data_IF_087434812574
#
_entry.id   IF_087434812574
#
_cell.length_a   1.000
_cell.length_b   1.000
_cell.length_c   1.000
_cell.angle_alpha   90.00
_cell.angle_beta   90.00
_cell.angle_gamma   90.00
#
_symmetry.space_group_name_H-M   'P 1'
#
loop_
_entity.id
_entity.type
_entity.pdbx_description
1 polymer ?
#
# COMPACT_ATOMS: atom_id res chain seq x y z
N UNK A 1 -54.43 44.80 21.50
CA UNK A 1 -53.22 44.23 20.69
C UNK A 1 -53.48 43.79 19.33
N UNK A 2 -52.40 44.28 18.53
CA UNK A 2 -52.55 43.98 17.24
C UNK A 2 -52.61 42.86 16.61
N UNK A 3 -53.16 42.10 15.48
CA UNK A 3 -52.34 40.60 15.03
C UNK A 3 -51.13 40.70 15.16
N UNK A 4 -50.19 41.70 15.37
CA UNK A 4 -48.78 41.41 15.10
C UNK A 4 -48.07 40.68 16.59
N UNK A 5 -49.30 41.29 17.66
CA UNK A 5 -49.07 41.09 18.90
C UNK A 5 -49.10 39.81 19.50
N UNK A 6 -50.62 38.93 18.55
CA UNK A 6 -50.86 38.03 18.57
C UNK A 6 -49.86 36.31 17.87
N UNK A 7 -49.19 37.11 17.19
CA UNK A 7 -47.94 36.26 16.38
C UNK A 7 -46.52 35.94 16.98
N UNK A 8 -46.53 37.33 17.35
CA UNK A 8 -45.07 37.12 17.98
C UNK A 8 -45.09 36.14 19.40
N UNK A 9 -46.29 36.59 20.53
CA UNK A 9 -46.24 35.56 21.61
C UNK A 9 -47.02 34.43 21.22
N UNK A 10 -47.84 33.80 20.05
CA UNK A 10 -47.67 32.53 19.68
C UNK A 10 -46.40 31.91 19.22
N UNK A 11 -45.66 32.75 18.29
CA UNK A 11 -44.11 32.02 18.32
C UNK A 11 -43.30 31.71 19.24
N UNK A 12 -43.09 32.80 20.11
CA UNK A 12 -42.44 33.43 21.62
C UNK A 12 -42.99 31.69 22.48
N UNK A 13 -44.34 31.46 23.05
CA UNK A 13 -44.51 29.96 23.35
C UNK A 13 -44.08 28.91 23.07
N UNK A 14 -44.84 29.05 21.67
CA UNK A 14 -43.75 27.42 20.62
C UNK A 14 -42.29 27.60 20.98
N UNK A 15 -41.87 28.27 20.73
CA UNK A 15 -40.05 28.09 21.17
C UNK A 15 -39.80 27.88 22.15
N UNK A 16 -40.75 28.45 23.25
CA UNK A 16 -39.90 28.32 24.80
C UNK A 16 -40.93 26.66 25.13
N UNK A 17 -41.61 26.28 24.30
CA UNK A 17 -42.25 25.25 24.40
C UNK A 17 -41.04 23.83 24.18
N UNK A 18 -40.85 24.15 23.15
CA UNK A 18 -39.75 23.24 21.84
C UNK A 18 -38.85 23.46 22.96
N UNK A 19 -37.73 24.14 23.21
CA UNK A 19 -36.87 24.30 24.20
C UNK A 19 -36.76 23.54 25.41
N UNK A 20 -37.76 23.27 26.06
CA UNK A 20 -38.45 22.75 26.98
C UNK A 20 -38.17 21.33 26.93
N UNK A 21 -38.89 20.92 25.49
CA UNK A 21 -38.73 19.20 25.69
C UNK A 21 -37.78 18.81 25.07
N UNK A 22 -36.69 19.78 24.29
CA UNK A 22 -35.25 19.23 23.81
C UNK A 22 -34.35 19.16 25.39
N UNK A 23 -34.66 20.44 25.69
CA UNK A 23 -33.76 20.60 27.26
C UNK A 23 -34.03 19.09 27.94
N UNK A 24 -35.46 18.23 28.17
CA UNK A 24 -36.04 17.34 28.43
C UNK A 24 -35.06 15.99 28.29
N UNK A 25 -35.24 16.21 27.01
CA UNK A 25 -35.15 14.64 25.84
C UNK A 25 -32.99 14.65 26.17
N UNK A 26 -32.88 16.28 26.25
CA UNK A 26 -30.98 16.01 26.28
C UNK A 26 -30.57 15.14 27.92
N UNK A 27 -31.60 15.94 28.59
CA UNK A 27 -31.41 15.63 30.12
C UNK A 27 -31.64 13.66 29.97
N UNK A 28 -32.58 13.00 29.51
CA UNK A 28 -33.23 11.99 29.69
C UNK A 28 -32.40 10.91 29.03
N UNK A 29 -31.51 11.36 27.68
CA UNK A 29 -30.75 10.45 26.78
C UNK A 29 -29.17 11.12 26.96
N UNK A 30 -29.37 12.09 27.95
CA UNK A 30 -27.69 11.93 28.26
C UNK A 30 -26.44 11.03 28.38
N UNK A 31 -25.72 10.51 27.40
CA UNK A 31 -24.53 9.61 27.70
C UNK A 31 -23.75 10.09 28.49
N UNK A 32 -23.05 9.09 29.53
CA UNK A 32 -22.08 9.34 30.10
C UNK A 32 -20.86 8.62 29.66
N UNK A 33 -20.37 9.23 28.89
CA UNK A 33 -18.77 8.78 28.36
C UNK A 33 -17.42 8.89 29.27
N UNK A 34 -16.44 8.02 29.97
CA UNK A 34 -15.78 7.93 30.71
C UNK A 34 -15.07 9.22 30.06
N UNK A 35 -14.74 10.03 30.89
CA UNK A 35 -13.62 11.34 30.59
C UNK A 35 -12.16 10.68 30.21
N UNK A 36 -12.11 9.42 30.55
CA UNK A 36 -10.52 9.34 29.84
C UNK A 36 -10.14 8.73 28.20
N UNK A 37 -11.85 8.45 27.85
CA UNK A 37 -11.88 8.43 26.26
C UNK A 37 -11.10 9.63 25.30
N UNK A 38 -11.89 11.23 25.94
CA UNK A 38 -11.02 12.05 24.94
C UNK A 38 -9.55 12.16 25.14
N UNK A 39 -9.36 11.82 26.62
CA UNK A 39 -7.78 12.11 26.89
C UNK A 39 -7.08 10.87 26.13
N UNK A 40 -7.32 9.63 25.97
CA UNK A 40 -6.78 8.40 25.15
C UNK A 40 -7.17 9.12 23.32
N UNK A 41 -8.24 9.58 23.19
CA UNK A 41 -8.48 10.34 21.69
C UNK A 41 -6.97 11.20 21.79
N UNK A 42 -6.84 12.30 22.48
CA UNK A 42 -5.83 13.69 22.48
C UNK A 42 -4.11 12.64 21.87
N UNK A 43 -4.35 12.11 22.58
CA UNK A 43 -2.92 10.98 22.50
C UNK A 43 -2.81 10.36 21.10
N UNK A 44 -4.19 10.13 20.53
CA UNK A 44 -4.05 9.63 19.06
C UNK A 44 -3.70 10.51 17.93
N UNK A 45 -2.89 10.27 16.78
CA UNK A 45 -2.27 11.11 15.68
C UNK A 45 -4.04 12.10 15.05
N UNK A 46 -4.84 11.26 15.04
CA UNK A 46 -6.49 11.99 14.98
C UNK A 46 -6.53 12.01 13.57
N UNK A 47 -5.74 10.59 12.64
CA UNK A 47 -5.65 11.20 11.81
C UNK A 47 -6.95 9.85 10.87
N UNK A 48 -8.09 9.76 11.80
CA UNK A 48 -9.35 8.68 11.53
C UNK A 48 -8.76 7.94 10.27
N UNK A 49 -8.17 7.50 9.76
CA UNK A 49 -7.74 6.19 9.06
C UNK A 49 -8.42 4.92 8.48
N UNK A 50 -8.63 4.56 9.84
CA UNK A 50 -9.39 3.26 9.72
C UNK A 50 -8.31 1.92 9.99
N UNK A 51 -6.90 2.05 9.72
CA UNK A 51 -6.12 1.51 9.80
C UNK A 51 -5.97 0.42 11.07
N UNK A 52 -6.38 1.09 11.96
CA UNK A 52 -6.58 0.32 13.51
C UNK A 52 -8.27 -0.70 13.42
N UNK A 53 -8.60 -0.68 12.11
CA UNK A 53 -9.80 -1.67 11.93
C UNK A 53 -11.10 -0.98 12.26
N UNK A 54 -10.98 0.07 13.35
CA UNK A 54 -12.15 1.01 13.91
C UNK A 54 -12.09 2.03 13.23
N UNK A 55 -13.53 2.60 13.55
CA UNK A 55 -14.32 4.19 12.12
C UNK A 55 -13.43 5.18 12.32
N UNK A 56 -12.98 5.57 13.68
CA UNK A 56 -11.96 6.75 13.58
C UNK A 56 -11.59 6.88 15.04
N UNK A 57 -10.19 7.80 15.37
CA UNK A 57 -9.83 7.71 16.66
C UNK A 57 -10.79 7.38 18.17
N UNK A 58 -11.42 8.01 18.31
CA UNK A 58 -12.73 8.15 18.93
C UNK A 58 -13.06 6.62 19.58
N UNK A 59 -13.58 5.76 18.69
CA UNK A 59 -14.06 4.43 18.88
C UNK A 59 -13.22 3.83 19.22
N UNK A 60 -11.51 3.93 18.54
CA UNK A 60 -10.33 2.97 19.14
C UNK A 60 -10.23 3.87 20.71
N UNK A 61 -10.08 4.88 20.96
CA UNK A 61 -9.95 5.18 22.35
C UNK A 61 -11.13 4.94 23.28
N UNK A 62 -12.51 4.75 23.13
CA UNK A 62 -13.42 4.25 23.77
C UNK A 62 -13.62 2.32 24.03
N UNK A 63 -12.72 1.82 22.80
CA UNK A 63 -12.76 0.52 23.42
C UNK A 63 -11.55 0.43 23.97
N UNK A 64 -10.29 1.20 23.61
CA UNK A 64 -9.30 1.19 24.62
C UNK A 64 -9.55 1.01 25.86
N UNK A 65 -10.37 2.08 26.37
CA UNK A 65 -10.69 2.33 27.64
C UNK A 65 -11.65 1.48 28.32
N UNK A 66 -12.29 0.67 27.85
CA UNK A 66 -13.07 -0.20 27.83
C UNK A 66 -12.96 -1.91 28.41
N UNK A 67 -11.91 -2.07 27.58
CA UNK A 67 -11.55 -3.81 27.46
C UNK A 67 -10.59 -3.35 28.43
N UNK A 68 -10.00 -4.66 29.18
CA UNK A 68 -8.76 -5.05 30.05
C UNK A 68 -7.85 -5.19 29.65
N UNK A 69 -7.52 -6.01 28.60
CA UNK A 69 -6.02 -6.06 27.78
C UNK A 69 -6.29 -5.92 26.42
N UNK A 70 -5.25 -4.97 26.08
CA UNK A 70 -4.66 -4.53 24.53
C UNK A 70 -4.08 -5.05 23.99
N UNK A 71 -3.90 -6.47 24.09
CA UNK A 71 -2.76 -7.49 23.41
C UNK A 71 -3.56 -6.57 22.34
N UNK A 72 -4.93 -7.01 21.50
CA UNK A 72 -5.21 -7.01 20.27
C UNK A 72 -5.79 -5.54 19.75
N UNK A 73 -5.53 -4.36 20.15
CA UNK A 73 -5.53 -3.21 19.97
C UNK A 73 -4.12 -2.57 19.61
N UNK A 74 -3.96 -2.16 18.19
CA UNK A 74 -2.78 -1.40 17.57
C UNK A 74 -3.21 -0.03 16.89
N UNK A 75 -2.47 0.91 17.27
CA UNK A 75 -2.47 2.01 15.96
C UNK A 75 -1.55 2.21 14.94
N UNK A 76 -1.34 1.73 14.29
CA UNK A 76 -0.31 1.78 13.25
C UNK A 76 0.13 3.19 12.67
N UNK A 77 -0.40 4.41 12.89
CA UNK A 77 -0.06 5.82 12.60
C UNK A 77 0.61 5.70 14.00
N UNK A 78 -0.14 5.65 15.14
CA UNK A 78 0.56 6.43 16.46
C UNK A 78 1.69 5.23 16.49
N UNK A 79 2.23 4.62 16.01
CA UNK A 79 3.78 3.54 16.82
C UNK A 79 3.01 2.89 18.23
N UNK A 80 4.46 2.20 18.14
CA UNK A 80 4.73 1.60 19.31
C UNK A 80 5.03 2.57 20.96
N UNK A 81 5.37 3.94 20.23
CA UNK A 81 5.37 4.71 21.68
C UNK A 81 3.91 5.13 22.33
N UNK A 82 2.97 5.90 20.78
CA UNK A 82 1.54 6.08 21.28
C UNK A 82 1.22 5.08 22.04
N UNK A 83 1.16 3.60 21.44
CA UNK A 83 0.37 2.50 22.06
C UNK A 83 0.83 2.53 23.61
N UNK A 84 2.31 2.59 24.07
CA UNK A 84 2.77 2.56 25.19
C UNK A 84 2.19 3.56 25.86
N UNK A 85 2.37 5.05 25.35
CA UNK A 85 2.03 6.30 26.53
C UNK A 85 0.27 6.08 26.87
N UNK A 86 -0.82 5.21 26.02
CA UNK A 86 -1.99 5.16 26.31
C UNK A 86 -2.37 4.37 26.98
N UNK A 87 -1.26 2.75 27.38
CA UNK A 87 -1.11 1.63 28.22
C UNK A 87 -0.63 2.04 29.59
N UNK A 88 0.15 3.19 29.28
CA UNK A 88 1.24 3.87 30.78
C UNK A 88 0.04 4.41 31.84
N UNK A 89 -0.97 5.49 30.57
CA UNK A 89 -2.30 6.07 31.33
C UNK A 89 -3.13 5.83 31.35
N UNK A 90 -4.06 4.29 31.16
CA UNK A 90 -4.41 3.10 31.16
C UNK A 90 -4.60 2.40 32.31
N UNK A 91 -2.88 2.41 32.99
CA UNK A 91 -2.54 1.09 33.84
C UNK A 91 -2.61 -0.04 33.74
N UNK A 92 -2.08 -0.19 32.07
CA UNK A 92 -2.56 -1.53 31.29
C UNK A 92 -1.09 -1.65 30.57
N UNK A 93 -1.27 -3.24 30.45
CA UNK A 93 -0.05 -3.90 29.21
C UNK A 93 0.13 -3.08 28.19
N UNK A 94 1.68 -2.83 27.47
CA UNK A 94 1.28 -1.83 26.21
C UNK A 94 1.36 -3.18 24.90
N UNK A 95 0.45 -3.33 23.95
CA UNK A 95 0.79 -4.52 23.16
C UNK A 95 2.02 -4.13 22.43
N UNK A 96 2.99 -5.15 22.20
CA UNK A 96 4.09 -5.34 21.24
C UNK A 96 3.64 -5.70 19.78
N UNK A 97 4.22 -5.25 18.94
CA UNK A 97 3.83 -5.48 17.41
C UNK A 97 5.00 -4.77 16.60
N UNK A 98 5.30 -5.60 15.96
CA UNK A 98 6.33 -5.50 15.00
C UNK A 98 6.74 -4.44 14.08
N UNK A 99 7.19 -3.73 13.78
CA UNK A 99 7.13 -2.36 12.50
C UNK A 99 6.53 -2.85 11.39
N UNK A 100 5.80 -2.87 10.88
CA UNK A 100 5.09 -3.16 8.72
C UNK A 100 5.85 -1.83 8.08
N UNK A 101 5.29 -2.77 6.76
CA UNK A 101 5.56 -1.53 5.57
C UNK A 101 5.12 -2.18 4.59
N UNK A 102 4.13 -1.46 3.88
CA UNK A 102 3.58 -2.15 2.62
C UNK A 102 4.50 -2.32 1.60
N UNK A 103 4.26 -3.59 0.93
CA UNK A 103 4.89 -3.95 -0.28
C UNK A 103 4.16 -4.26 -1.42
N UNK A 104 4.21 -3.63 -2.53
CA UNK A 104 4.26 -4.31 -4.22
C UNK A 104 4.42 -5.45 -4.38
N UNK A 105 3.50 -6.48 -4.32
CA UNK A 105 4.17 -7.72 -5.13
C UNK A 105 3.80 -7.72 -6.61
N UNK A 106 4.17 -6.91 -7.43
CA UNK A 106 4.36 -6.78 -8.80
C UNK A 106 5.60 -6.26 -9.58
N UNK A 107 5.87 -6.47 -10.23
CA UNK A 107 7.61 -6.37 -10.89
C UNK A 107 6.92 -6.19 -12.48
N UNK A 108 5.85 -5.92 -12.80
CA UNK A 108 5.50 -5.96 -14.05
C UNK A 108 5.62 -4.45 -14.64
N UNK A 109 6.61 -3.62 -14.80
CA UNK A 109 7.54 -2.53 -15.53
C UNK A 109 6.76 -2.33 -17.04
N UNK A 110 6.44 -1.21 -17.54
CA UNK A 110 6.49 -1.09 -18.70
C UNK A 110 7.14 -2.27 -19.60
N UNK A 111 8.42 -2.03 -19.38
CA UNK A 111 8.99 -2.17 -20.05
C UNK A 111 8.85 -3.92 -19.92
N UNK A 112 9.02 -4.98 -18.64
CA UNK A 112 8.45 -6.21 -18.36
C UNK A 112 7.41 -6.75 -18.65
N UNK A 113 6.00 -5.87 -19.37
CA UNK A 113 5.19 -6.10 -19.43
C UNK A 113 4.56 -5.15 -20.45
N UNK A 114 4.66 -5.67 -21.91
CA UNK A 114 4.19 -4.71 -22.98
C UNK A 114 2.76 -4.67 -22.91
N UNK A 115 2.33 -3.32 -23.52
CA UNK A 115 0.71 -3.19 -23.43
C UNK A 115 0.74 -3.42 -24.70
N UNK A 116 -0.98 -4.33 -24.75
CA UNK A 116 -1.31 -4.97 -26.13
C UNK A 116 -2.66 -4.46 -26.51
N UNK A 117 -3.48 -3.14 -25.70
CA UNK A 117 -4.72 -2.60 -25.67
C UNK A 117 -4.34 -1.36 -24.52
N UNK A 118 -5.42 -0.60 -25.28
CA UNK A 118 -5.24 0.85 -24.71
C UNK A 118 -6.40 1.05 -23.73
N UNK A 119 -6.95 1.58 -22.47
CA UNK A 119 -8.28 1.23 -21.95
C UNK A 119 -8.80 3.04 -21.79
N UNK A 120 -9.99 3.36 -22.94
CA UNK A 120 -10.12 4.31 -22.82
C UNK A 120 -11.38 5.04 -21.80
N UNK A 121 -11.38 4.32 -20.84
CA UNK A 121 -11.97 4.59 -20.16
C UNK A 121 -11.91 5.49 -18.67
N UNK A 122 -12.51 5.57 -17.51
CA UNK A 122 -12.31 6.42 -16.11
C UNK A 122 -11.05 5.57 -15.77
N UNK A 123 -9.73 6.74 -15.29
CA UNK A 123 -8.75 6.28 -14.73
C UNK A 123 -8.59 6.47 -13.62
N UNK A 124 -9.34 4.47 -13.31
CA UNK A 124 -9.21 4.20 -12.23
C UNK A 124 -8.96 2.46 -11.95
N UNK A 125 -8.68 2.16 -11.14
CA UNK A 125 -7.61 0.22 -11.07
C UNK A 125 -9.20 -0.23 -10.63
N UNK A 126 -10.01 0.27 -10.24
CA UNK A 126 -11.16 -0.58 -9.50
C UNK A 126 -12.07 -0.75 -10.79
N UNK A 127 -12.40 0.52 -11.85
CA UNK A 127 -13.33 0.64 -13.00
C UNK A 127 -12.93 -0.48 -13.81
N UNK A 128 -11.40 -0.17 -14.29
CA UNK A 128 -10.85 -0.98 -15.40
C UNK A 128 -10.82 -2.36 -14.35
N UNK A 129 -10.70 -2.66 -13.26
CA UNK A 129 -10.51 -4.38 -12.93
C UNK A 129 -11.80 -4.72 -12.90
N UNK A 130 -13.05 -4.14 -12.79
CA UNK A 130 -14.62 -4.30 -13.40
C UNK A 130 -14.63 -4.69 -14.33
N UNK A 131 -14.06 -4.39 -15.59
CA UNK A 131 -14.33 -4.22 -17.05
C UNK A 131 -13.77 -5.00 -17.83
N UNK A 132 -12.05 -5.09 -17.32
CA UNK A 132 -11.44 -6.08 -17.76
C UNK A 132 -10.15 -6.52 -17.28
N UNK A 133 -9.34 -7.63 -17.84
CA UNK A 133 -8.05 -7.80 -17.35
C UNK A 133 -6.90 -6.29 -16.38
N UNK A 134 -6.99 -5.79 -17.88
CA UNK A 134 -6.00 -4.64 -18.07
C UNK A 134 -5.24 -4.47 -19.06
N UNK A 135 -4.23 -3.56 -19.92
CA UNK A 135 -3.92 -3.54 -20.90
C UNK A 135 -2.96 -4.57 -21.75
N UNK A 136 -2.94 -5.12 -20.51
CA UNK A 136 -1.34 -6.15 -20.80
C UNK A 136 -2.03 -7.65 -21.05
N UNK A 137 -0.90 -8.26 -20.79
CA UNK A 137 -1.01 -9.96 -20.80
C UNK A 137 -0.95 -10.53 -19.49
N UNK A 138 -0.69 -9.67 -19.29
CA UNK A 138 -0.84 -10.84 -17.16
C UNK A 138 -2.03 -10.06 -16.44
N UNK A 139 -2.75 -10.51 -16.17
CA UNK A 139 -4.08 -10.58 -15.76
C UNK A 139 -4.81 -10.33 -14.05
N UNK A 140 -3.07 -10.37 -13.09
CA UNK A 140 -2.63 -10.35 -12.00
C UNK A 140 -2.10 -9.44 -11.88
N UNK A 141 -1.67 -8.67 -13.26
CA UNK A 141 -0.79 -7.38 -12.96
C UNK A 141 -0.79 -5.76 -12.21
N UNK A 142 -0.39 -5.28 -12.13
CA UNK A 142 -0.81 -3.92 -11.72
C UNK A 142 -1.34 -2.90 -13.39
N UNK A 143 -2.47 -2.51 -12.44
CA UNK A 143 -3.14 -1.73 -13.65
C UNK A 143 -2.52 -0.09 -13.82
N UNK A 144 -1.82 0.32 -13.18
CA UNK A 144 -1.09 1.64 -13.35
C UNK A 144 -1.88 2.96 -13.16
N UNK A 145 -2.70 3.10 -12.47
CA UNK A 145 -4.19 4.08 -12.49
C UNK A 145 -4.02 4.60 -11.28
N UNK A 146 -2.95 4.55 -10.54
CA UNK A 146 -3.07 5.07 -9.31
C UNK A 146 -4.17 5.15 -8.30
N UNK A 147 -5.12 4.20 -8.04
CA UNK A 147 -6.14 3.80 -6.87
C UNK A 147 -5.40 4.41 -5.54
N UNK A 148 -4.34 3.37 -5.27
CA UNK A 148 -3.38 3.24 -4.00
C UNK A 148 -2.84 4.12 -3.81
N UNK A 149 -1.70 5.35 -4.63
CA UNK A 149 -1.92 6.47 -4.14
C UNK A 149 -2.45 7.27 -3.64
N UNK A 150 -3.90 7.51 -4.29
CA UNK A 150 -4.92 8.65 -3.97
C UNK A 150 -5.55 8.17 -2.55
N UNK A 151 -5.63 6.96 -2.01
CA UNK A 151 -6.06 6.70 -0.65
C UNK A 151 -4.98 6.79 0.70
N UNK A 152 -3.71 7.21 0.22
CA UNK A 152 -2.57 7.06 1.02
C UNK A 152 -2.56 8.22 1.53
N UNK A 153 -3.04 8.90 2.89
CA UNK A 153 -3.28 9.96 3.50
C UNK A 153 -1.75 10.77 4.19
N UNK A 154 -0.27 9.54 3.82
CA UNK A 154 0.35 9.50 4.29
C UNK A 154 2.08 10.35 4.12
N UNK A 155 1.43 10.70 2.10
CA UNK A 155 1.71 10.81 0.63
C UNK A 155 3.21 9.76 1.30
N UNK A 156 2.99 8.32 0.91
CA UNK A 156 3.97 7.68 1.05
C UNK A 156 4.44 6.41 -0.10
N UNK A 157 3.14 6.91 -1.20
CA UNK A 157 2.81 6.37 -2.47
C UNK A 157 2.86 7.28 -3.15
N UNK A 158 4.10 7.19 -4.12
CA UNK A 158 3.94 8.12 -5.84
C UNK A 158 4.04 7.00 -6.92
N UNK A 159 3.35 7.72 -7.92
CA UNK A 159 3.51 6.48 -8.93
C UNK A 159 4.81 6.59 -10.13
N UNK A 160 5.76 5.72 -9.94
CA UNK A 160 6.86 6.02 -11.13
C UNK A 160 6.73 5.47 -12.20
N UNK A 161 6.89 7.47 -12.87
CA UNK A 161 6.36 7.42 -14.52
C UNK A 161 7.59 6.82 -15.36
N UNK A 162 8.70 5.96 -15.18
CA UNK A 162 9.52 5.33 -15.69
C UNK A 162 8.88 3.56 -15.81
N UNK A 163 8.76 2.94 -14.62
CA UNK A 163 7.85 1.90 -14.48
C UNK A 163 6.69 1.47 -14.60
N UNK A 164 5.61 3.03 -14.83
CA UNK A 164 4.17 2.76 -14.54
C UNK A 164 3.70 2.13 -13.41
N UNK A 165 4.91 2.01 -11.87
CA UNK A 165 4.46 0.94 -10.68
C UNK A 165 3.64 1.99 -9.87
N UNK A 166 3.54 1.64 -8.75
CA UNK A 166 3.40 2.55 -7.75
C UNK A 166 4.94 2.45 -6.72
N UNK A 167 5.33 3.26 -5.78
CA UNK A 167 6.33 2.74 -5.17
C UNK A 167 6.08 3.58 -4.21
N UNK A 168 6.62 2.93 -3.12
CA UNK A 168 6.47 3.30 -1.38
C UNK A 168 7.82 3.21 -1.11
N UNK A 169 7.05 4.88 0.04
CA UNK A 169 8.68 5.61 0.44
C UNK A 169 8.21 4.51 2.31
N UNK A 170 9.51 3.93 2.37
CA UNK A 170 9.24 3.33 3.65
C UNK A 170 9.47 4.26 5.13
N UNK A 171 9.58 5.16 5.24
CA UNK A 171 9.90 5.93 5.79
C UNK A 171 8.75 6.57 6.36
N UNK A 172 7.62 7.14 5.14
CA UNK A 172 6.67 7.73 5.43
C UNK A 172 5.44 6.44 5.59
N UNK A 173 5.85 5.35 5.55
CA UNK A 173 4.41 4.39 5.66
C UNK A 173 4.31 4.24 6.96
N UNK A 174 3.19 4.41 7.08
CA UNK A 174 2.23 3.79 8.64
C UNK A 174 2.03 2.60 8.63
N UNK A 175 2.15 1.75 7.34
CA UNK A 175 1.28 0.45 7.40
C UNK A 175 -0.10 0.29 7.79
N UNK A 176 -0.73 1.68 7.42
CA UNK A 176 -2.40 1.60 7.86
C UNK A 176 -2.92 0.38 7.10
N UNK A 177 -2.60 -0.12 5.85
CA UNK A 177 -3.34 -0.98 5.49
C UNK A 177 -4.22 -0.70 4.49
N UNK A 178 -4.24 1.09 4.04
CA UNK A 178 -5.42 1.49 3.06
C UNK A 178 -4.89 1.67 1.38
N UNK A 179 -4.21 0.94 1.28
CA UNK A 179 -3.98 0.67 -0.30
C UNK A 179 -4.06 -0.99 -0.54
N UNK A 180 -3.65 -1.46 0.82
CA UNK A 180 -3.81 -2.91 0.50
C UNK A 180 -5.38 -3.25 0.09
N UNK A 181 -6.42 -2.37 0.91
CA UNK A 181 -7.66 -2.48 0.91
C UNK A 181 -8.17 -1.85 -0.19
N UNK A 182 -7.67 -0.93 -1.07
CA UNK A 182 -8.16 -0.24 -2.07
C UNK A 182 -7.77 -1.08 -3.51
N UNK A 183 -6.35 -1.72 -3.75
CA UNK A 183 -6.30 -2.28 -4.44
C UNK A 183 -6.98 -3.52 -5.16
N UNK A 184 -7.58 -3.12 -6.37
CA UNK A 184 -8.73 -4.43 -6.67
C UNK A 184 -7.89 -5.63 -7.13
N UNK A 185 -6.73 -5.79 -7.42
CA UNK A 185 -5.69 -7.02 -8.04
C UNK A 185 -5.36 -7.67 -6.78
N UNK A 186 -5.08 -7.03 -5.51
CA UNK A 186 -4.83 -7.35 -4.53
C UNK A 186 -2.92 -7.65 -4.40
N UNK A 187 -2.52 -6.62 -4.61
CA UNK A 187 -0.91 -5.91 -5.23
C UNK A 187 -0.22 -5.85 -4.22
N UNK A 188 -0.49 -5.23 -3.09
CA UNK A 188 -0.09 -4.65 -1.69
C UNK A 188 -0.14 -6.32 -0.03
N UNK A 189 0.68 -5.89 -0.13
CA UNK A 189 0.72 -7.16 1.41
C UNK A 189 1.62 -5.92 2.56
N UNK A 190 1.53 -6.29 3.96
CA UNK A 190 2.14 -5.70 4.98
C UNK A 190 2.44 -6.71 5.08
N UNK A 191 4.30 -6.30 5.46
CA UNK A 191 5.18 -6.93 5.42
C UNK A 191 6.26 -6.31 6.43
N UNK A 192 6.65 -7.34 7.96
CA UNK A 192 7.69 -7.41 8.68
C UNK A 192 8.68 -5.96 8.17
N UNK A 193 9.24 -5.06 8.69
CA UNK A 193 10.41 -4.43 8.78
C UNK A 193 11.55 -5.41 9.60
N UNK A 194 12.01 -6.14 9.04
CA UNK A 194 13.62 -6.97 9.36
C UNK A 194 14.51 -5.92 9.69
N UNK A 195 15.27 -6.52 10.26
CA UNK A 195 16.43 -5.72 11.12
C UNK A 195 17.52 -4.86 9.66
N UNK A 196 17.68 -3.90 9.96
CA UNK A 196 17.91 -2.39 8.59
C UNK A 196 16.99 -2.70 7.95
N UNK A 197 15.55 -2.62 8.25
CA UNK A 197 14.40 -2.41 6.82
C UNK A 197 14.86 -3.43 5.97
N UNK A 198 15.41 -4.33 6.12
CA UNK A 198 15.98 -5.96 5.06
C UNK A 198 13.99 -6.60 4.59
N UNK A 199 14.44 -6.89 3.57
CA UNK A 199 12.95 -7.81 3.48
C UNK A 199 13.00 -8.70 2.11
N UNK A 200 12.78 -9.82 2.03
CA UNK A 200 12.95 -10.79 0.86
C UNK A 200 11.64 -11.13 0.70
N UNK A 201 11.12 -10.92 -0.87
CA UNK A 201 9.91 -11.17 -0.88
C UNK A 201 9.60 -11.60 -2.70
N UNK A 202 8.49 -12.37 -3.02
CA UNK A 202 7.93 -12.63 -4.29
C UNK A 202 7.24 -11.13 -4.73
N UNK A 203 7.99 -10.42 -6.06
CA UNK A 203 7.16 -9.37 -6.45
C UNK A 203 6.49 -9.63 -7.99
N UNK A 204 5.61 -10.79 -7.62
CA UNK A 204 4.81 -11.54 -8.47
C UNK A 204 3.52 -11.70 -8.00
N UNK A 205 2.14 -11.55 -8.86
CA UNK A 205 0.83 -12.30 -8.53
C UNK A 205 0.46 -13.27 -9.19
N UNK A 206 0.87 -12.92 -10.13
CA UNK A 206 0.46 -14.15 -11.41
C UNK A 206 0.40 -15.50 -11.30
N UNK A 207 -0.41 -16.27 -11.05
CA UNK A 207 -0.61 -17.41 -10.89
C UNK A 207 -1.18 -18.71 -12.08
N UNK A 208 -0.86 -17.88 -13.46
CA UNK A 208 -0.73 -18.77 -14.92
C UNK A 208 0.31 -20.22 -14.32
N UNK A 209 0.24 -20.76 -15.16
CA UNK A 209 1.34 -22.14 -16.05
C UNK A 209 2.34 -21.32 -16.71
N UNK A 210 3.76 -21.47 -15.87
CA UNK A 210 5.14 -21.13 -16.12
C UNK A 210 5.28 -20.10 -17.93
N UNK A 211 4.56 -21.22 -18.38
CA UNK A 211 4.87 -20.72 -20.43
C UNK A 211 3.90 -19.54 -20.41
N UNK A 212 2.40 -19.15 -19.92
CA UNK A 212 1.76 -18.10 -20.03
C UNK A 212 2.57 -16.99 -19.39
N UNK A 213 2.34 -17.33 -17.86
CA UNK A 213 3.42 -15.98 -17.24
C UNK A 213 4.36 -15.54 -17.91
N UNK A 214 5.15 -15.51 -18.48
CA UNK A 214 6.56 -15.51 -18.76
C UNK A 214 6.33 -14.86 -20.29
N UNK A 215 5.18 -15.12 -21.14
CA UNK A 215 4.87 -14.32 -22.32
C UNK A 215 4.24 -13.08 -21.43
N UNK A 216 3.53 -12.92 -20.69
CA UNK A 216 2.72 -11.88 -20.03
C UNK A 216 3.44 -10.92 -19.68
N UNK A 217 4.71 -10.98 -19.09
CA UNK A 217 5.47 -10.87 -18.52
C UNK A 217 7.06 -10.83 -18.07
N UNK A 218 7.95 -10.80 -18.20
CA UNK A 218 9.34 -11.28 -18.55
C UNK A 218 10.04 -11.36 -16.74
N UNK A 219 9.22 -10.85 -16.07
CA UNK A 219 9.38 -10.61 -14.50
C UNK A 219 8.73 -11.31 -13.74
N UNK A 220 7.79 -12.09 -14.79
CA UNK A 220 6.86 -12.96 -13.92
C UNK A 220 7.36 -14.24 -13.09
N UNK A 221 7.01 -14.49 -11.89
CA UNK A 221 6.92 -16.09 -11.49
C UNK A 221 6.82 -16.62 -12.26
N UNK A 222 7.58 -17.79 -12.62
CA UNK A 222 6.83 -18.91 -13.69
C UNK A 222 6.73 -20.43 -12.85
N UNK A 223 6.87 -20.24 -11.59
CA UNK A 223 6.37 -22.04 -10.61
C UNK A 223 7.59 -22.78 -10.68
N UNK A 224 8.94 -22.27 -10.89
CA UNK A 224 9.52 -23.04 -11.71
C UNK A 224 10.09 -23.94 -9.91
N UNK A 225 10.14 -23.93 -9.15
CA UNK A 225 10.49 -23.88 -7.69
C UNK A 225 11.83 -24.46 -7.11
N UNK A 226 12.52 -23.70 -7.84
CA UNK A 226 14.31 -23.33 -7.74
C UNK A 226 14.45 -22.77 -6.45
N UNK A 227 13.85 -21.73 -5.92
CA UNK A 227 13.32 -21.07 -4.43
C UNK A 227 13.32 -21.43 -3.15
N UNK A 228 12.21 -22.76 -3.66
CA UNK A 228 11.85 -23.42 -2.74
C UNK A 228 13.10 -24.50 -1.93
N UNK A 229 13.43 -24.98 -3.30
CA UNK A 229 14.54 -26.00 -3.15
C UNK A 229 16.14 -25.39 -2.50
N UNK A 230 16.22 -24.05 -2.97
CA UNK A 230 17.27 -23.03 -2.13
C UNK A 230 17.22 -22.79 -0.96
N UNK A 231 16.06 -22.78 -0.50
CA UNK A 231 15.58 -22.32 0.93
C UNK A 231 15.73 -23.60 2.34
N UNK A 232 17.09 -22.89 2.79
CA UNK A 232 17.49 -23.88 4.09
C UNK A 232 16.29 -24.02 5.06
N UNK A 233 15.46 -23.05 5.58
CA UNK A 233 14.66 -22.73 6.40
C UNK A 233 13.09 -22.98 5.98
N UNK A 234 12.59 -23.48 5.07
CA UNK A 234 11.21 -23.95 4.74
C UNK A 234 10.79 -23.07 4.54
N UNK A 235 10.84 -21.26 4.29
CA UNK A 235 10.04 -19.79 4.50
C UNK A 235 9.67 -19.98 3.17
N UNK A 236 9.41 -20.52 1.87
CA UNK A 236 9.22 -20.26 0.72
C UNK A 236 8.30 -21.58 0.76
N UNK A 237 6.64 -21.50 -0.15
CA UNK A 237 5.85 -22.29 -0.28
C UNK A 237 5.68 -22.10 -2.07
N UNK A 238 5.36 -23.27 -2.53
CA UNK A 238 4.44 -22.99 -3.97
C UNK A 238 2.77 -23.50 -4.39
N UNK A 239 2.26 -22.59 -4.19
CA UNK A 239 0.93 -22.76 -4.65
C UNK A 239 0.61 -22.17 -5.87
N UNK A 240 -0.32 -22.86 -6.90
CA UNK A 240 -1.04 -22.26 -7.99
C UNK A 240 -0.05 -21.37 -8.98
N UNK A 241 1.17 -22.11 -8.73
CA UNK A 241 2.08 -21.81 -9.81
C UNK A 241 2.47 -20.65 -9.14
N UNK A 242 2.90 -19.60 -8.27
CA UNK A 242 3.36 -18.61 -7.62
C UNK A 242 4.07 -19.42 -6.27
N UNK A 243 5.02 -18.84 -6.16
CA UNK A 243 5.98 -18.59 -5.02
C UNK A 243 5.66 -17.81 -4.34
N UNK A 244 5.85 -18.21 -2.81
CA UNK A 244 5.45 -17.18 -1.91
C UNK A 244 6.42 -17.16 -0.41
N UNK A 245 6.91 -16.07 -0.19
CA UNK A 245 7.84 -16.72 0.96
C UNK A 245 7.18 -15.68 2.21
N UNK A 246 7.15 -16.87 3.08
CA UNK A 246 6.43 -16.13 4.29
C UNK A 246 7.85 -15.68 5.21
N UNK A 247 7.30 -14.38 5.52
CA UNK A 247 8.38 -13.47 6.56
C UNK A 247 8.21 -14.08 7.90
N UNK A 248 7.54 -14.38 8.48
CA UNK A 248 7.55 -15.22 9.93
C UNK A 248 8.75 -16.41 9.74
N UNK A 249 9.08 -17.13 8.77
CA UNK A 249 9.94 -18.06 8.81
C UNK A 249 11.36 -17.59 7.99
N UNK A 250 11.24 -16.46 7.13
CA UNK A 250 12.47 -16.09 6.28
C UNK A 250 13.50 -15.31 7.07
N UNK A 251 14.79 -16.25 6.96
CA UNK A 251 15.82 -16.02 7.86
C UNK A 251 16.65 -14.42 6.90
N UNK A 252 15.76 -14.23 5.95
CA UNK A 252 16.53 -12.86 5.17
C UNK A 252 17.76 -13.63 4.60
N UNK A 253 18.18 -15.07 4.59
CA UNK A 253 19.94 -15.04 3.92
C UNK A 253 19.92 -15.22 2.11
N UNK A 254 19.07 -14.36 2.21
CA UNK A 254 18.97 -13.79 0.14
C UNK A 254 19.39 -15.16 -0.77
N UNK A 255 19.59 -16.69 -0.32
CA UNK A 255 19.90 -17.78 -1.61
C UNK A 255 18.60 -17.77 -2.18
N UNK A 256 17.58 -17.62 -2.05
CA UNK A 256 16.75 -17.88 -3.25
C UNK A 256 16.68 -16.44 -4.37
N UNK A 257 17.16 -15.09 -4.29
CA UNK A 257 17.46 -14.67 -4.90
C UNK A 257 17.93 -14.75 -6.56
N UNK A 258 19.20 -14.96 -5.87
CA UNK A 258 19.96 -15.87 -7.34
C UNK A 258 19.71 -16.68 -8.34
N UNK A 259 19.03 -17.59 -7.61
CA UNK A 259 18.71 -18.78 -8.09
C UNK A 259 17.03 -18.77 -9.15
N UNK A 260 16.38 -16.98 -8.96
CA UNK A 260 15.40 -17.00 -9.37
C UNK A 260 15.28 -16.49 -11.09
N UNK A 261 14.88 -17.46 -12.15
CA UNK A 261 15.42 -16.89 -13.54
C UNK A 261 14.93 -15.64 -14.38
N UNK A 262 13.78 -15.29 -13.20
CA UNK A 262 13.14 -14.10 -13.96
C UNK A 262 13.14 -13.25 -13.28
N UNK A 263 14.00 -13.00 -11.81
CA UNK A 263 14.35 -12.01 -10.69
C UNK A 263 13.02 -11.66 -10.38
N UNK A 264 11.82 -12.63 -10.47
CA UNK A 264 10.84 -12.13 -9.44
C UNK A 264 10.78 -11.85 -8.01
N UNK A 265 12.02 -12.78 -7.28
CA UNK A 265 12.33 -12.09 -6.04
C UNK A 265 13.19 -10.80 -5.91
N UNK A 266 12.43 -10.32 -5.25
CA UNK A 266 12.70 -8.56 -4.46
C UNK A 266 13.88 -8.73 -3.21
N UNK A 267 14.76 -7.90 -3.05
CA UNK A 267 15.59 -8.12 -1.94
C UNK A 267 15.75 -6.82 -1.71
N UNK A 268 15.32 -6.10 -0.60
CA UNK A 268 15.22 -4.57 0.03
C UNK A 268 16.33 -4.42 0.77
N UNK A 269 16.79 -3.32 0.87
CA UNK A 269 17.91 -2.81 1.73
C UNK A 269 19.05 -3.69 2.11
N UNK A 270 19.00 -4.74 1.22
CA UNK A 270 20.46 -5.04 1.53
C UNK A 270 21.96 -4.47 0.59
N UNK A 271 23.04 -4.68 1.58
CA UNK A 271 24.21 -3.62 0.84
C UNK A 271 24.10 -4.67 -0.37
N UNK A 272 24.55 -3.63 -1.80
CA UNK A 272 25.03 -4.24 -3.06
C UNK A 272 25.71 -5.78 -2.70
N UNK A 273 26.03 -6.62 -2.94
CA UNK A 273 26.55 -7.82 -3.69
C UNK A 273 28.04 -7.45 -4.08
N UNK A 274 29.44 -7.18 -3.04
CA UNK A 274 30.15 -7.01 -3.89
C UNK A 274 30.46 -7.32 -4.92
N UNK A 275 29.96 -6.48 -6.42
CA UNK A 275 30.52 -7.05 -7.76
C UNK A 275 32.07 -7.62 -7.61
N UNK A 276 32.52 -8.35 -8.19
CA UNK A 276 33.66 -8.54 -8.40
C UNK A 276 34.06 -7.49 -9.48
N UNK A 277 34.50 -6.20 -9.71
CA UNK A 277 35.57 -5.33 -10.01
C UNK A 277 35.97 -5.49 -11.70
N UNK A 278 35.28 -6.89 -11.99
CA UNK A 278 36.45 -6.98 -13.35
C UNK A 278 35.55 -7.54 -15.05
N UNK A 279 34.77 -6.62 -14.85
CA UNK A 279 33.82 -6.51 -15.84
C UNK A 279 33.54 -5.28 -16.29
N UNK A 280 33.92 -3.89 -16.04
CA UNK A 280 33.93 -2.80 -16.66
C UNK A 280 35.28 -2.12 -17.42
N UNK A 281 35.93 -3.06 -17.37
CA UNK A 281 37.33 -2.56 -18.24
C UNK A 281 36.98 -2.15 -19.55
N UNK A 282 36.35 -2.60 -20.56
CA UNK A 282 36.50 -3.29 -22.08
C UNK A 282 35.80 -2.25 -22.85
N UNK A 283 34.83 -1.30 -22.28
CA UNK A 283 33.57 -0.03 -22.90
C UNK A 283 34.68 0.63 -23.75
N UNK A 284 35.61 1.28 -23.33
CA UNK A 284 36.78 2.59 -23.75
C UNK A 284 36.87 2.25 -25.31
N UNK A 285 36.98 0.91 -25.83
CA UNK A 285 37.90 0.84 -27.34
C UNK A 285 36.94 0.46 -28.49
N UNK A 286 35.50 1.19 -28.09
CA UNK A 286 34.63 1.18 -29.32
C UNK A 286 34.46 2.81 -30.01
N UNK A 287 35.49 2.96 -31.03
CA UNK A 287 35.64 3.73 -31.88
C UNK A 287 33.99 3.99 -32.62
N UNK A 288 33.69 5.25 -32.53
CA UNK A 288 32.13 5.90 -33.10
C UNK A 288 32.54 5.62 -34.72
N UNK A 289 31.43 5.12 -35.18
CA UNK A 289 30.95 4.61 -36.53
C UNK A 289 31.09 5.89 -37.32
N UNK A 290 31.82 5.69 -38.34
CA UNK A 290 31.53 7.63 -38.98
C UNK A 290 30.31 7.65 -39.86
N UNK A 291 29.93 9.01 -39.54
CA UNK A 291 28.73 9.15 -40.19
C UNK A 291 28.93 9.69 -41.80
N UNK A 292 28.04 8.38 -42.19
CA UNK A 292 27.51 8.55 -43.30
C UNK A 292 27.38 10.06 -44.06
N UNK A 293 27.78 10.64 -44.66
CA UNK A 293 27.36 11.71 -45.42
C UNK A 293 26.23 11.74 -46.65
N UNK A 294 24.39 12.34 -45.86
CA UNK A 294 23.66 12.21 -46.94
C UNK A 294 23.96 12.92 -48.29
N UNK A 295 23.39 12.49 -49.54
CA UNK A 295 23.50 12.94 -50.77
C UNK A 295 22.48 14.38 -51.01
N UNK A 296 23.08 15.58 -51.13
CA UNK A 296 22.78 17.08 -51.67
C UNK A 296 21.67 16.72 -52.61
N UNK A 297 20.90 16.63 -52.70
CA UNK A 297 19.37 16.90 -53.47
C UNK A 297 19.81 18.05 -54.40
N UNK A 298 20.31 18.30 -55.67
CA UNK A 298 19.85 18.86 -56.66
C UNK A 298 18.68 19.59 -56.94
N UNK A 299 18.06 20.58 -56.75
CA UNK A 299 17.11 21.36 -57.67
C UNK A 299 16.84 21.16 -58.71
N UNK A 300 16.40 20.83 -59.70
CA UNK A 300 15.38 21.08 -60.81
C UNK A 300 14.45 22.37 -60.86
N UNK A 301 14.73 23.41 -61.55
CA UNK A 301 13.60 24.56 -61.91
C UNK A 301 13.29 24.04 -63.23
N UNK A 302 12.35 24.02 -63.70
CA UNK A 302 11.91 24.07 -64.70
C UNK A 302 10.28 23.91 -65.06
N UNK A 303 9.90 25.10 -65.57
CA UNK A 303 8.61 25.55 -66.32
C UNK A 303 7.00 25.61 -65.66
#
# INVERSE_FOLDING_TARGET
MGILGYTILTLCVLGVLCALILYFVAQKFKVYEDPRIDDVEKMLPGANCGGCGYAGCRTFASTAVGVDDMSGLFCPVGGAETMKRIADFLGKAAPEREPMVAVLRCNGSQANRPRNSVYGGASSCAVEAALYAGETGCAFGCLGKGDCVTVCNFDALHMDPETGLPVVDQEKCTACGACVKKCPKMLFELRKKGPHDRRVYVACMNRDKGGVARKSCTAACIGCGKCVKACPFDAITLVNNLAYIDFNKCRLCRKCVPECPTGAIHDVNFPAPARKAEAVADLSSVRPASVAKEPEQRGKSEN
#
